data_IF_537522625072
#
_entry.id   IF_537522625072
#
_cell.length_a   1.000
_cell.length_b   1.000
_cell.length_c   1.000
_cell.angle_alpha   90.00
_cell.angle_beta   90.00
_cell.angle_gamma   90.00
#
_symmetry.space_group_name_H-M   'P 1'
#
loop_
_entity.id
_entity.type
_entity.pdbx_description
1 polymer ?
#
# COMPACT_ATOMS: atom_id res chain seq x y z
N UNK A 1 -61.57 -29.83 7.78
CA UNK A 1 -61.23 -28.85 6.96
C UNK A 1 -60.10 -28.16 7.51
N UNK A 2 -58.76 -27.91 7.39
CA UNK A 2 -57.74 -27.23 7.60
C UNK A 2 -56.96 -26.24 6.94
N UNK A 3 -57.15 -24.93 6.59
CA UNK A 3 -56.69 -23.91 6.01
C UNK A 3 -55.74 -23.42 6.37
N UNK A 4 -53.82 -23.73 5.64
CA UNK A 4 -52.85 -23.47 5.87
C UNK A 4 -52.83 -21.31 5.37
N UNK A 5 -52.18 -20.88 6.31
CA UNK A 5 -52.10 -19.78 6.06
C UNK A 5 -50.66 -19.64 5.86
N UNK A 6 -50.02 -19.01 4.87
CA UNK A 6 -48.21 -18.92 4.86
C UNK A 6 -48.11 -17.22 5.26
N UNK A 7 -47.09 -17.36 6.43
CA UNK A 7 -46.10 -16.43 6.48
C UNK A 7 -44.81 -16.64 6.60
N UNK A 8 -44.01 -16.48 5.55
CA UNK A 8 -43.69 -15.27 4.52
C UNK A 8 -42.20 -15.25 5.70
N UNK A 9 -41.12 -15.78 4.97
CA UNK A 9 -39.24 -15.04 5.43
C UNK A 9 -39.48 -13.86 6.20
N UNK A 10 -39.29 -14.25 7.32
CA UNK A 10 -38.64 -13.25 8.54
C UNK A 10 -37.11 -12.23 7.67
N UNK A 11 -37.30 -11.68 7.53
CA UNK A 11 -36.02 -11.31 6.43
C UNK A 11 -34.75 -11.87 7.74
N UNK A 12 -34.14 -12.54 6.79
CA UNK A 12 -32.71 -11.79 7.10
C UNK A 12 -32.18 -10.59 6.34
N UNK A 13 -32.02 -9.80 7.36
CA UNK A 13 -31.31 -8.90 7.17
C UNK A 13 -30.21 -9.19 5.96
N UNK A 14 -30.42 -8.91 4.75
CA UNK A 14 -29.34 -9.04 3.72
C UNK A 14 -28.56 -7.68 3.96
N UNK A 15 -27.67 -7.44 4.92
CA UNK A 15 -26.99 -6.39 4.51
C UNK A 15 -26.36 -6.17 3.05
N UNK A 16 -26.57 -5.14 2.89
CA UNK A 16 -26.69 -4.49 1.29
C UNK A 16 -25.07 -4.74 0.69
N UNK A 17 -24.78 -5.81 0.52
CA UNK A 17 -23.26 -5.61 -0.28
C UNK A 17 -22.81 -5.19 -1.03
N UNK A 18 -23.88 -4.02 -1.02
CA UNK A 18 -23.12 -2.85 -1.99
C UNK A 18 -22.49 -1.83 -1.48
N UNK A 19 -21.83 -1.60 -0.48
CA UNK A 19 -20.49 -0.95 0.23
C UNK A 19 -19.71 -1.97 -0.28
N UNK A 20 -18.84 -0.92 -1.17
CA UNK A 20 -17.71 -1.45 -1.57
C UNK A 20 -16.95 -1.41 -1.00
N UNK A 21 -15.83 -2.64 -0.06
CA UNK A 21 -15.30 -3.10 0.55
C UNK A 21 -14.33 -1.51 0.32
N UNK A 22 -13.94 -0.53 1.15
CA UNK A 22 -12.99 1.05 0.95
C UNK A 22 -11.51 0.49 1.22
N UNK A 23 -11.48 -0.60 1.49
CA UNK A 23 -9.96 -1.14 1.74
C UNK A 23 -9.75 -2.24 0.52
N UNK A 24 -10.29 -2.06 -0.55
CA UNK A 24 -10.42 -2.87 -1.89
C UNK A 24 -9.10 -1.97 -2.67
N UNK A 25 -8.81 -2.76 -3.76
CA UNK A 25 -8.36 -1.77 -4.70
C UNK A 25 -7.06 -1.13 -4.57
N UNK A 26 -6.26 -1.33 -3.47
CA UNK A 26 -5.08 -0.38 -3.74
C UNK A 26 -3.80 -1.05 -4.67
N UNK A 27 -4.23 -2.40 -4.74
CA UNK A 27 -3.24 -3.00 -6.32
C UNK A 27 -3.38 -2.22 -7.62
N UNK A 28 -4.63 -1.73 -8.09
CA UNK A 28 -4.84 -1.10 -9.51
C UNK A 28 -4.47 0.54 -8.99
N UNK A 29 -4.07 1.27 -7.99
CA UNK A 29 -3.33 1.94 -7.67
C UNK A 29 -1.89 2.07 -8.33
N UNK A 30 -1.00 0.72 -7.79
CA UNK A 30 0.20 0.17 -7.89
C UNK A 30 0.39 -0.05 -9.50
N UNK A 31 -0.70 -0.93 -9.93
CA UNK A 31 -0.92 -1.24 -11.39
C UNK A 31 -0.57 0.19 -12.32
N UNK A 32 -1.09 1.23 -11.98
CA UNK A 32 -1.02 2.63 -12.40
C UNK A 32 0.17 3.21 -12.96
N UNK A 33 1.16 2.60 -11.96
CA UNK A 33 3.04 3.58 -11.59
C UNK A 33 3.81 2.57 -11.90
N UNK A 34 3.27 0.82 -11.65
CA UNK A 34 3.98 -0.07 -11.49
C UNK A 34 3.88 -1.40 -12.38
N UNK A 35 3.27 -1.08 -13.68
CA UNK A 35 2.55 -1.76 -14.43
C UNK A 35 3.55 -2.65 -15.19
N UNK A 36 2.59 -3.58 -15.79
CA UNK A 36 3.62 -4.65 -16.45
C UNK A 36 4.78 -4.28 -17.70
N UNK A 37 3.63 -2.79 -17.91
CA UNK A 37 4.46 -2.45 -19.11
C UNK A 37 5.81 -1.58 -18.75
N UNK A 38 5.73 -1.24 -17.32
CA UNK A 38 7.06 0.28 -17.58
C UNK A 38 8.10 -1.02 -16.83
N UNK A 39 7.72 -2.23 -16.18
CA UNK A 39 8.10 -3.64 -15.94
C UNK A 39 9.23 -3.64 -17.12
N UNK A 40 8.63 -3.93 -18.19
CA UNK A 40 8.80 -5.11 -19.42
C UNK A 40 9.98 -3.98 -20.17
N UNK A 41 9.58 -2.67 -20.53
CA UNK A 41 10.21 -1.52 -20.55
C UNK A 41 12.10 -1.20 -20.08
N UNK A 42 11.69 -1.28 -18.16
CA UNK A 42 12.78 -0.99 -17.70
C UNK A 42 14.17 -2.57 -18.33
N UNK A 43 13.02 -3.88 -18.28
CA UNK A 43 13.99 -4.94 -18.74
C UNK A 43 14.66 -4.61 -20.21
N UNK A 44 14.19 -3.79 -20.78
CA UNK A 44 14.46 -4.51 -22.59
C UNK A 44 15.52 -3.20 -22.74
N UNK A 45 15.59 -2.09 -22.22
CA UNK A 45 16.57 -1.30 -22.34
C UNK A 45 18.36 -1.51 -21.99
N UNK A 46 18.72 -2.42 -22.02
CA UNK A 46 20.26 -3.06 -21.32
C UNK A 46 20.84 -4.54 -22.62
N UNK A 47 22.06 -4.13 -22.89
CA UNK A 47 23.06 -5.74 -22.51
C UNK A 47 23.04 -6.35 -21.52
N UNK A 48 23.58 -7.79 -21.26
CA UNK A 48 23.33 -8.85 -20.82
C UNK A 48 23.96 -8.83 -19.27
N UNK A 49 24.91 -7.65 -19.27
CA UNK A 49 25.51 -7.51 -17.93
C UNK A 49 24.35 -6.50 -16.96
N UNK A 50 23.71 -5.77 -17.45
CA UNK A 50 22.75 -4.91 -16.92
C UNK A 50 21.87 -5.41 -16.86
N UNK A 51 21.28 -6.70 -17.43
CA UNK A 51 19.84 -7.06 -17.44
C UNK A 51 19.73 -7.85 -15.98
N UNK A 52 20.86 -8.43 -15.50
CA UNK A 52 20.85 -8.85 -14.02
C UNK A 52 20.85 -7.69 -12.93
N UNK A 53 21.12 -6.45 -13.10
CA UNK A 53 21.20 -5.48 -12.17
C UNK A 53 19.87 -4.91 -12.55
N UNK A 54 19.30 -4.66 -13.87
CA UNK A 54 17.77 -4.47 -13.80
C UNK A 54 16.74 -5.22 -13.40
N UNK A 55 17.43 -6.36 -13.36
CA UNK A 55 15.95 -7.29 -12.50
C UNK A 55 16.05 -7.15 -11.26
N UNK A 56 17.46 -6.95 -10.58
CA UNK A 56 17.39 -6.35 -9.10
C UNK A 56 16.81 -5.40 -8.98
N UNK A 57 16.52 -4.09 -9.79
CA UNK A 57 16.13 -3.17 -9.50
C UNK A 57 14.33 -3.21 -9.52
N UNK A 58 13.96 -3.97 -10.47
CA UNK A 58 12.37 -4.32 -10.79
C UNK A 58 12.04 -5.20 -9.78
N UNK A 59 12.76 -6.39 -9.22
CA UNK A 59 12.71 -6.99 -7.85
C UNK A 59 12.64 -6.44 -6.65
N UNK A 60 13.55 -5.32 -6.19
CA UNK A 60 13.29 -4.16 -4.95
C UNK A 60 11.99 -3.74 -5.50
N UNK A 61 11.84 -3.16 -6.61
CA UNK A 61 10.56 -1.99 -6.79
C UNK A 61 9.24 -2.95 -6.74
N UNK A 62 9.30 -4.14 -6.73
CA UNK A 62 8.09 -5.35 -7.04
C UNK A 62 7.40 -5.37 -5.08
N UNK A 63 8.84 -5.51 -4.37
CA UNK A 63 8.49 -5.70 -3.14
C UNK A 63 8.05 -4.66 -2.13
N UNK A 64 9.18 -3.45 -2.66
CA UNK A 64 7.98 -2.15 -2.27
C UNK A 64 7.03 -1.69 -2.50
N UNK A 65 6.20 -2.22 -3.53
CA UNK A 65 4.72 -1.72 -3.57
C UNK A 65 4.17 -3.12 -2.89
N UNK A 66 4.42 -4.32 -2.98
CA UNK A 66 3.49 -5.36 -2.04
C UNK A 66 3.55 -4.80 -0.84
N UNK A 67 4.80 -4.63 0.01
CA UNK A 67 4.72 -4.00 1.10
C UNK A 67 3.69 -2.77 1.58
N UNK A 68 3.83 -1.73 0.29
CA UNK A 68 2.52 -0.18 0.23
C UNK A 68 1.49 -1.01 0.54
N UNK A 69 0.89 -1.82 -0.49
CA UNK A 69 -0.28 -2.64 -0.12
C UNK A 69 -1.04 -3.09 0.48
N UNK A 70 0.15 -3.91 1.25
CA UNK A 70 -0.28 -4.34 2.75
C UNK A 70 -0.30 -3.61 3.78
N UNK A 71 0.66 -2.71 3.77
CA UNK A 71 0.47 -1.22 4.61
C UNK A 71 -0.97 -0.85 4.34
N UNK A 72 -0.89 -0.29 3.43
CA UNK A 72 -2.59 0.58 3.11
C UNK A 72 -3.78 -0.44 3.61
N UNK A 73 -3.38 -1.34 3.40
CA UNK A 73 -5.08 -2.48 3.21
C UNK A 73 -4.58 -2.62 4.96
N UNK A 74 -3.74 -2.74 5.82
CA UNK A 74 -3.83 -2.54 7.45
C UNK A 74 -4.40 -1.61 7.66
N UNK A 75 -3.74 -0.30 7.26
CA UNK A 75 -3.93 0.63 7.97
C UNK A 75 -5.53 1.23 7.25
N UNK A 76 -5.93 1.04 6.14
CA UNK A 76 -7.27 0.96 6.23
C UNK A 76 -8.40 0.24 6.80
N UNK A 77 -8.24 -1.19 7.49
CA UNK A 77 -8.99 -2.12 7.87
C UNK A 77 -8.60 -1.75 9.46
N UNK A 78 -7.76 -0.91 9.75
CA UNK A 78 -7.62 -0.84 11.30
C UNK A 78 -8.66 0.74 11.42
N UNK A 79 -8.90 1.53 10.25
CA UNK A 79 -9.94 2.92 10.83
C UNK A 79 -11.24 2.01 10.37
N UNK A 80 -11.38 1.43 9.17
CA UNK A 80 -13.14 1.61 8.89
C UNK A 80 -13.21 0.01 9.32
N UNK A 81 -12.64 -1.43 9.81
CA UNK A 81 -13.11 -2.41 10.45
C UNK A 81 -13.04 -2.60 11.48
N UNK A 82 -11.89 -1.83 12.48
CA UNK A 82 -10.97 -2.85 13.45
C UNK A 82 -11.57 -1.79 14.80
N UNK A 83 -11.32 -0.18 13.30
CA UNK A 83 -11.90 0.94 14.38
C UNK A 83 -10.49 1.27 15.69
N UNK A 84 -8.99 0.67 15.29
CA UNK A 84 -8.27 0.93 16.51
C UNK A 84 -7.37 2.22 16.32
N UNK A 85 -8.17 2.99 15.13
CA UNK A 85 -7.19 4.61 15.15
C UNK A 85 -8.09 5.21 14.62
N UNK A 86 -7.84 6.49 14.92
CA UNK A 86 -8.80 7.79 14.62
C UNK A 86 -8.29 8.07 13.08
N UNK A 87 -9.63 8.82 13.02
CA UNK A 87 -9.55 9.39 11.30
C UNK A 87 -8.09 10.25 11.27
N UNK A 88 -7.22 11.11 11.93
CA UNK A 88 -6.65 11.79 11.59
C UNK A 88 -5.17 10.54 11.89
N UNK A 89 -4.91 10.27 12.83
CA UNK A 89 -4.08 9.01 12.58
C UNK A 89 -4.23 8.20 11.67
N UNK A 90 -5.16 7.83 11.10
CA UNK A 90 -5.40 7.18 9.56
C UNK A 90 -5.01 8.28 7.97
N UNK A 91 -5.18 9.52 8.28
CA UNK A 91 -5.11 9.81 7.47
C UNK A 91 -3.29 10.91 7.37
N UNK A 92 -2.74 10.61 8.49
CA UNK A 92 -1.73 11.05 8.68
C UNK A 92 -0.64 9.61 8.35
N UNK A 93 -0.37 8.45 8.45
CA UNK A 93 -0.64 7.31 7.83
C UNK A 93 -0.77 6.69 6.80
N UNK A 94 -1.59 7.25 5.80
CA UNK A 94 -1.93 7.17 4.70
C UNK A 94 -1.00 8.05 3.31
N UNK A 95 -1.09 9.54 4.24
CA UNK A 95 -0.31 10.31 3.56
C UNK A 95 1.44 9.88 3.11
N UNK A 96 1.72 9.42 4.46
CA UNK A 96 2.97 8.88 4.96
C UNK A 96 3.55 7.82 3.75
N UNK A 97 2.52 6.74 3.54
CA UNK A 97 2.54 6.08 2.70
C UNK A 97 2.54 6.43 1.20
N UNK A 98 2.03 6.98 0.77
CA UNK A 98 1.79 7.93 -0.71
C UNK A 98 2.94 8.60 -0.62
N UNK A 99 3.14 9.56 -0.69
CA UNK A 99 4.40 9.88 -0.16
C UNK A 99 5.49 9.16 -0.83
N UNK A 100 6.10 7.68 -0.24
CA UNK A 100 6.48 6.76 -0.26
C UNK A 100 6.34 6.20 -1.42
N UNK A 101 4.87 6.53 -2.25
CA UNK A 101 4.96 5.85 -3.29
C UNK A 101 5.44 6.87 -4.69
N UNK A 102 4.92 7.64 -4.40
CA UNK A 102 5.51 8.97 -5.29
C UNK A 102 6.70 8.79 -5.18
N UNK A 103 7.88 8.93 -4.42
CA UNK A 103 9.25 8.25 -4.64
C UNK A 103 9.56 7.60 -5.38
N UNK A 104 8.98 6.14 -5.31
CA UNK A 104 9.41 5.26 -5.96
C UNK A 104 8.61 5.19 -7.22
N UNK A 105 7.20 6.20 -7.72
CA UNK A 105 6.98 6.52 -8.99
C UNK A 105 7.92 7.27 -9.60
N UNK A 106 8.67 8.26 -8.84
CA UNK A 106 10.24 9.34 -9.54
C UNK A 106 11.24 8.21 -9.89
N UNK A 107 11.62 6.95 -9.29
CA UNK A 107 12.54 5.74 -9.46
C UNK A 107 11.99 5.54 -10.57
N UNK A 108 10.66 5.10 -10.90
CA UNK A 108 10.14 4.43 -11.90
C UNK A 108 10.49 4.62 -13.14
N UNK A 109 10.10 6.26 -13.47
CA UNK A 109 10.24 7.31 -14.28
C UNK A 109 11.80 7.04 -14.94
N UNK A 110 12.92 7.39 -14.02
CA UNK A 110 14.25 7.90 -13.78
C UNK A 110 14.61 6.15 -14.61
N UNK A 111 14.39 4.92 -14.42
CA UNK A 111 14.17 4.06 -14.98
C UNK A 111 13.83 3.65 -16.15
N UNK A 112 13.06 3.98 -16.65
CA UNK A 112 12.12 4.09 -18.06
C UNK A 112 12.96 5.17 -18.73
N UNK A 113 13.07 6.00 -18.62
CA UNK A 113 14.09 7.45 -19.40
C UNK A 113 15.88 7.39 -19.62
N UNK A 114 16.02 5.79 -19.11
CA UNK A 114 17.68 5.64 -19.43
C UNK A 114 18.41 6.33 -18.42
N UNK A 115 17.90 6.69 -17.09
CA UNK A 115 18.35 7.00 -16.19
C UNK A 115 19.55 6.54 -15.60
N UNK A 116 21.01 6.66 -15.19
CA UNK A 116 22.50 6.40 -14.45
C UNK A 116 21.92 4.80 -14.03
N UNK A 117 22.00 3.91 -13.87
CA UNK A 117 21.31 2.65 -13.00
C UNK A 117 22.03 2.45 -11.28
N UNK A 118 23.55 3.30 -11.51
CA UNK A 118 23.89 3.52 -9.99
C UNK A 118 23.58 4.34 -9.43
N UNK A 119 22.73 5.33 -9.99
CA UNK A 119 22.11 6.76 -9.42
C UNK A 119 20.70 5.83 -8.72
N UNK A 120 19.91 5.55 -9.59
CA UNK A 120 18.58 4.83 -9.32
C UNK A 120 18.80 3.55 -8.12
N UNK A 121 19.94 2.47 -8.28
CA UNK A 121 19.93 1.61 -7.31
C UNK A 121 20.66 2.19 -6.16
N UNK A 122 21.43 3.33 -5.77
CA UNK A 122 21.49 4.23 -4.79
C UNK A 122 20.18 4.85 -4.16
N UNK A 123 19.57 5.44 -5.32
CA UNK A 123 18.51 6.17 -4.45
C UNK A 123 17.19 5.09 -3.88
N UNK A 124 16.95 3.80 -4.43
CA UNK A 124 16.58 2.70 -4.08
C UNK A 124 16.72 2.34 -2.85
N UNK A 125 17.97 2.15 -2.73
CA UNK A 125 18.93 1.55 -1.32
C UNK A 125 18.35 2.62 -0.05
N UNK A 126 18.87 4.08 -0.32
CA UNK A 126 18.04 4.89 0.82
C UNK A 126 16.51 4.77 0.78
N UNK A 127 15.78 4.49 -0.32
CA UNK A 127 13.81 4.31 -0.12
C UNK A 127 13.67 2.92 0.53
N UNK A 128 14.68 2.09 0.84
CA UNK A 128 14.35 0.82 1.46
C UNK A 128 15.51 1.01 2.43
N UNK A 129 16.45 1.73 2.96
CA UNK A 129 17.33 1.88 4.47
C UNK A 129 16.45 3.38 5.05
N UNK A 130 15.22 3.43 4.62
CA UNK A 130 14.39 4.92 4.97
C UNK A 130 13.49 4.25 5.98
N UNK A 131 13.47 4.15 7.27
CA UNK A 131 12.42 3.86 7.90
C UNK A 131 11.11 4.24 7.00
N UNK A 132 9.98 4.08 7.17
CA UNK A 132 8.58 4.54 6.70
C UNK A 132 8.29 6.06 7.40
N UNK A 133 8.54 7.02 7.17
CA UNK A 133 8.73 8.36 7.93
C UNK A 133 7.64 8.70 8.83
N UNK A 134 6.35 7.43 9.17
CA UNK A 134 5.48 7.33 9.80
C UNK A 134 6.40 6.26 10.71
N UNK A 135 7.11 6.85 11.50
CA UNK A 135 7.74 6.55 13.14
C UNK A 135 6.19 6.86 13.70
N UNK A 136 5.62 6.04 13.83
CA UNK A 136 4.56 5.99 14.76
C UNK A 136 5.28 6.28 16.41
N UNK A 137 5.30 7.14 16.59
CA UNK A 137 5.45 7.70 17.76
C UNK A 137 4.18 7.46 18.35
N UNK A 138 3.92 6.20 18.84
CA UNK A 138 2.86 5.84 19.99
C UNK A 138 3.91 5.44 20.84
N UNK A 139 4.62 6.13 21.22
CA UNK A 139 5.30 6.17 22.86
C UNK A 139 3.79 6.61 23.87
N UNK A 140 3.16 5.94 24.04
CA UNK A 140 2.07 6.01 25.51
C UNK A 140 3.11 6.88 26.44
N UNK A 141 3.88 7.94 26.35
CA UNK A 141 4.40 8.88 27.00
C UNK A 141 3.17 9.10 28.48
N UNK A 142 3.42 7.99 29.51
CA UNK A 142 2.89 8.33 30.89
C UNK A 142 2.88 9.76 31.13
N UNK A 143 1.45 10.08 31.58
CA UNK A 143 1.29 11.73 32.27
C UNK A 143 1.98 11.68 33.40
N UNK A 144 2.86 12.59 33.64
CA UNK A 144 3.70 12.55 34.75
C UNK A 144 2.16 13.45 36.05
N UNK A 145 1.64 12.88 36.41
CA UNK A 145 1.04 13.00 37.46
C UNK A 145 0.47 11.98 38.74
N UNK A 146 0.00 10.69 38.54
CA UNK A 146 0.13 9.74 39.30
C UNK A 146 0.54 8.97 40.38
N UNK A 147 1.43 9.01 40.92
CA UNK A 147 2.08 8.52 41.93
C UNK A 147 1.06 8.61 43.74
N UNK A 148 0.29 7.55 44.13
CA UNK A 148 -0.13 8.03 45.68
C UNK A 148 1.22 7.38 46.07
#
# INVERSE_FOLDING_TARGET
MLIPTQAGCAGAHRADSSQADPCADFQVQVEKYWSASIKANALQHSGEIELEKRSGVVNKMDRISEDWVMMRTSVCKDHFVRALISKDDYAARVRCFDDRLERQRTLAAAIADEGELAAVEGALDQLLAAPPSCQTDSDPTPAPGDQP
#
